data_IF_292865724006
#
_entry.id   IF_292865724006
#
_cell.length_a   1.000
_cell.length_b   1.000
_cell.length_c   1.000
_cell.angle_alpha   90.00
_cell.angle_beta   90.00
_cell.angle_gamma   90.00
#
_symmetry.space_group_name_H-M   'P 1'
#
loop_
_entity.id
_entity.type
_entity.pdbx_description
1 polymer ?
#
# COMPACT_ATOMS: atom_id res chain seq x y z
N UNK A 1 -34.56 -20.22 -28.27
CA UNK A 1 -33.79 -19.06 -27.92
C UNK A 1 -33.04 -19.01 -27.04
N UNK A 2 -31.23 -19.57 -27.07
CA UNK A 2 -30.23 -19.45 -25.91
C UNK A 2 -29.50 -17.89 -25.67
N UNK A 3 -30.27 -17.51 -25.20
CA UNK A 3 -29.79 -16.09 -24.13
C UNK A 3 -27.75 -16.41 -24.42
N UNK A 4 -27.16 -15.01 -25.10
CA UNK A 4 -25.62 -15.29 -25.11
C UNK A 4 -25.88 -15.01 -23.80
N UNK A 5 -24.59 -16.23 -22.58
CA UNK A 5 -24.20 -15.55 -21.69
C UNK A 5 -23.04 -14.51 -22.27
N UNK A 6 -23.07 -13.39 -22.19
CA UNK A 6 -21.62 -12.37 -22.68
C UNK A 6 -20.46 -12.99 -22.29
N UNK A 7 -19.60 -12.95 -22.64
CA UNK A 7 -18.43 -13.44 -22.31
C UNK A 7 -17.79 -12.27 -21.01
N UNK A 8 -17.21 -12.36 -19.44
CA UNK A 8 -17.02 -11.91 -19.17
C UNK A 8 -16.40 -10.49 -19.56
N UNK A 9 -16.72 -9.38 -19.41
CA UNK A 9 -15.83 -8.51 -19.84
C UNK A 9 -13.85 -8.77 -19.31
N UNK A 10 -13.43 -8.36 -20.40
CA UNK A 10 -12.15 -7.91 -20.08
C UNK A 10 -12.07 -6.69 -19.42
N UNK A 11 -11.45 -6.83 -17.75
CA UNK A 11 -11.09 -5.59 -17.04
C UNK A 11 -9.85 -4.90 -17.22
N UNK A 12 -9.60 -4.20 -17.68
CA UNK A 12 -8.17 -3.00 -18.29
C UNK A 12 -7.36 -3.46 -16.92
N UNK A 13 -6.32 -3.55 -16.94
CA UNK A 13 -5.30 -3.48 -16.05
C UNK A 13 -4.26 -2.81 -15.96
N UNK A 14 -3.64 -2.41 -14.81
CA UNK A 14 -2.81 -1.08 -15.04
C UNK A 14 -1.65 -1.60 -14.00
N UNK A 15 -0.22 -1.57 -14.75
CA UNK A 15 0.70 -1.55 -13.23
C UNK A 15 0.61 0.32 -12.94
N UNK A 16 0.66 -0.01 -11.79
CA UNK A 16 1.28 1.20 -11.17
C UNK A 16 2.58 0.87 -10.43
N UNK A 17 3.62 2.07 -11.41
CA UNK A 17 4.96 2.32 -10.97
C UNK A 17 5.32 3.48 -10.13
N UNK A 18 5.94 3.35 -8.91
CA UNK A 18 6.28 4.75 -8.11
C UNK A 18 7.67 4.12 -8.10
N UNK A 19 8.11 5.31 -8.03
CA UNK A 19 10.12 5.50 -8.30
C UNK A 19 9.86 6.32 -7.05
N UNK A 20 11.13 5.94 -6.03
CA UNK A 20 11.25 6.90 -4.38
C UNK A 20 12.79 7.42 -4.28
N UNK A 21 12.62 8.18 -3.63
CA UNK A 21 13.92 9.18 -3.63
C UNK A 21 15.40 8.65 -3.47
N UNK A 22 14.89 7.13 -3.03
CA UNK A 22 16.12 6.48 -2.69
C UNK A 22 16.67 5.63 -4.14
N UNK A 23 15.72 5.48 -4.84
CA UNK A 23 15.86 4.60 -6.20
C UNK A 23 15.13 3.53 -5.96
N UNK A 24 14.58 3.22 -5.13
CA UNK A 24 13.55 1.89 -5.33
C UNK A 24 12.30 2.19 -6.14
N UNK A 25 11.93 0.95 -5.73
CA UNK A 25 10.78 0.89 -6.86
C UNK A 25 9.33 0.25 -6.20
N UNK A 26 8.65 1.07 -6.07
CA UNK A 26 7.18 -0.11 -5.85
C UNK A 26 6.67 -0.06 -7.16
N UNK A 27 5.67 -1.42 -6.84
CA UNK A 27 4.68 -1.54 -8.40
C UNK A 27 3.27 -2.31 -7.78
N UNK A 28 2.33 -1.89 -7.80
CA UNK A 28 1.43 -2.08 -7.91
C UNK A 28 0.43 -2.88 -8.81
N UNK A 29 -0.48 -3.83 -9.04
CA UNK A 29 -1.20 -3.94 -9.96
C UNK A 29 -2.88 -3.38 -9.81
N UNK A 30 -3.66 -2.44 -10.24
CA UNK A 30 -4.48 -2.12 -10.28
C UNK A 30 -5.58 -1.85 -11.22
N UNK A 31 -7.14 -2.52 -10.92
CA UNK A 31 -8.20 -2.25 -12.01
C UNK A 31 -8.08 -0.77 -12.53
N UNK A 32 -9.55 -0.54 -13.86
CA UNK A 32 -9.57 1.00 -13.80
C UNK A 32 -10.17 1.36 -12.45
N UNK A 33 -11.33 0.98 -11.85
CA UNK A 33 -11.74 1.78 -10.81
C UNK A 33 -10.66 2.48 -9.49
N UNK A 34 -9.59 1.43 -9.47
CA UNK A 34 -8.54 1.87 -8.23
C UNK A 34 -7.76 3.00 -8.85
N UNK A 35 -7.12 2.64 -10.40
CA UNK A 35 -6.35 3.84 -10.80
C UNK A 35 -7.15 4.93 -11.51
N UNK A 36 -8.54 5.45 -11.69
CA UNK A 36 -9.54 6.15 -11.24
C UNK A 36 -9.17 7.32 -10.24
N UNK A 37 -10.03 6.38 -9.18
CA UNK A 37 -9.86 6.97 -7.68
C UNK A 37 -8.22 7.01 -7.18
N UNK A 38 -7.25 6.95 -7.77
CA UNK A 38 -5.96 6.90 -7.21
C UNK A 38 -5.35 8.37 -8.26
N UNK A 39 -5.68 8.61 -9.18
CA UNK A 39 -5.91 9.57 -10.13
C UNK A 39 -6.22 10.77 -9.03
N UNK A 40 -7.48 10.57 -8.96
CA UNK A 40 -8.10 11.53 -8.85
C UNK A 40 -7.74 12.13 -7.05
N UNK A 41 -7.08 11.29 -5.94
CA UNK A 41 -6.52 11.47 -5.03
C UNK A 41 -5.26 12.14 -5.17
N UNK A 42 -4.26 11.59 -6.10
CA UNK A 42 -3.38 12.60 -7.01
C UNK A 42 -3.62 14.34 -7.42
N UNK A 43 -4.56 14.30 -7.87
CA UNK A 43 -5.17 15.96 -8.34
C UNK A 43 -5.62 16.37 -7.06
N UNK A 44 -6.34 16.07 -6.01
CA UNK A 44 -6.87 16.50 -4.89
C UNK A 44 -5.48 17.28 -4.42
N UNK A 45 -4.35 16.23 -4.01
CA UNK A 45 -3.21 16.03 -3.42
C UNK A 45 -2.42 17.17 -3.77
N UNK A 46 -2.04 17.67 -5.49
CA UNK A 46 -2.02 18.60 -5.85
C UNK A 46 -2.70 20.19 -5.89
N UNK A 47 -3.84 20.25 -5.45
CA UNK A 47 -4.47 21.11 -5.46
C UNK A 47 -4.25 21.66 -4.21
N UNK A 48 -4.06 20.48 -3.48
CA UNK A 48 -4.02 21.09 -1.37
C UNK A 48 -2.19 21.49 -1.16
N UNK A 49 -1.44 20.90 -2.37
CA UNK A 49 -0.22 21.26 -2.14
C UNK A 49 0.62 22.89 -2.21
N UNK A 50 -0.63 23.69 -2.72
CA UNK A 50 -0.49 24.63 -2.43
C UNK A 50 -0.90 25.61 -0.67
N UNK A 51 -0.78 24.72 -0.07
CA UNK A 51 -0.87 24.63 1.17
C UNK A 51 0.64 23.49 1.88
N UNK A 52 1.61 23.73 1.91
CA UNK A 52 2.87 22.39 1.68
C UNK A 52 2.58 21.92 3.77
N UNK A 53 1.92 22.21 4.54
CA UNK A 53 1.43 21.93 5.48
C UNK A 53 0.79 20.71 6.14
N UNK A 54 -0.08 20.65 4.85
CA UNK A 54 -1.34 19.41 4.77
C UNK A 54 -1.54 18.10 4.37
N UNK A 55 -0.57 17.51 3.41
CA UNK A 55 -0.58 16.43 2.95
C UNK A 55 0.59 15.61 2.83
N UNK A 56 0.93 14.59 4.38
CA UNK A 56 2.03 13.87 4.13
C UNK A 56 2.12 12.86 3.38
N UNK A 57 0.88 12.24 3.24
CA UNK A 57 0.84 10.68 2.86
C UNK A 57 -0.51 11.04 1.47
N UNK A 58 -0.40 9.82 0.75
CA UNK A 58 -1.20 9.65 -0.27
C UNK A 58 -1.75 8.28 -0.18
N UNK A 59 -3.05 7.89 -0.01
CA UNK A 59 -3.77 6.57 0.27
C UNK A 59 -4.45 6.26 -1.02
N UNK A 60 -4.17 5.05 -1.48
CA UNK A 60 -5.07 3.80 -2.27
C UNK A 60 -5.44 2.99 -2.28
N UNK A 61 -5.85 1.98 -2.58
CA UNK A 61 -6.09 0.57 -2.03
C UNK A 61 -5.74 -0.25 -3.78
N UNK A 62 -4.93 -1.45 -3.80
CA UNK A 62 -4.11 -1.89 -4.37
C UNK A 62 -4.63 -3.65 -4.09
N UNK A 63 -4.30 -4.29 -4.71
CA UNK A 63 -4.60 -6.09 -4.94
C UNK A 63 -3.63 -7.02 -4.06
N UNK A 64 -4.16 -7.95 -3.40
CA UNK A 64 -5.55 -8.09 -3.20
C UNK A 64 -5.96 -7.64 -1.69
N UNK A 65 -6.57 -7.31 -1.42
CA UNK A 65 -7.35 -6.29 -0.46
C UNK A 65 -6.65 -5.60 0.42
N UNK A 66 -5.53 -4.82 0.20
CA UNK A 66 -4.59 -3.98 0.56
C UNK A 66 -4.48 -2.96 0.51
N UNK A 67 -4.18 -2.13 1.18
CA UNK A 67 -4.20 -0.30 1.16
C UNK A 67 -3.24 0.02 1.50
N UNK A 68 -2.28 1.17 0.75
CA UNK A 68 -0.95 1.83 0.80
C UNK A 68 -1.13 3.19 1.00
N UNK A 69 -0.07 3.25 2.25
CA UNK A 69 -0.07 4.62 2.58
C UNK A 69 1.52 5.30 2.43
N UNK A 70 1.53 6.18 1.44
CA UNK A 70 2.81 6.83 0.70
C UNK A 70 2.94 7.97 0.96
N UNK A 71 4.15 8.06 1.64
CA UNK A 71 4.62 9.48 2.13
C UNK A 71 5.15 10.37 0.68
N UNK A 72 4.76 10.91 0.45
CA UNK A 72 4.81 11.97 -0.64
C UNK A 72 6.00 13.24 -0.80
N UNK A 73 6.84 13.13 0.56
CA UNK A 73 8.19 13.52 0.67
C UNK A 73 9.50 12.37 -0.01
N UNK A 74 8.79 11.04 -0.11
CA UNK A 74 9.63 10.16 -0.86
C UNK A 74 9.48 9.80 -1.96
N UNK A 75 8.11 10.46 -2.88
CA UNK A 75 7.88 10.15 -4.19
C UNK A 75 8.91 11.07 -5.23
N UNK A 76 9.98 10.56 -6.10
CA UNK A 76 10.60 10.65 -7.61
C UNK A 76 9.20 11.40 -8.61
N UNK A 77 8.61 9.89 -8.80
CA UNK A 77 7.73 9.77 -9.60
C UNK A 77 6.50 8.89 -9.70
N UNK A 78 5.64 8.93 -10.30
CA UNK A 78 4.60 8.09 -10.42
C UNK A 78 4.32 7.87 -11.54
N UNK A 79 4.22 6.52 -12.41
CA UNK A 79 3.89 6.07 -13.71
C UNK A 79 2.72 4.74 -13.96
N UNK A 80 1.62 5.12 -15.03
CA UNK A 80 0.95 4.12 -15.06
C UNK A 80 0.96 3.68 -16.50
N UNK A 81 1.26 1.97 -16.28
CA UNK A 81 1.65 1.32 -18.04
C UNK A 81 0.42 0.54 -17.57
N UNK A 82 -0.36 0.39 -19.12
CA UNK A 82 -1.29 -0.56 -19.55
C UNK A 82 -1.36 -1.75 -19.66
N UNK A 83 -1.49 -2.66 -19.07
CA UNK A 83 -1.39 -4.27 -18.97
C UNK A 83 -2.41 -4.36 -20.00
N UNK A 84 -2.20 -4.38 -21.21
CA UNK A 84 -3.48 -5.22 -22.53
C UNK A 84 -3.11 -6.16 -22.90
N UNK A 85 -3.63 -7.72 -23.55
CA UNK A 85 -5.02 -7.81 -22.65
C UNK A 85 -4.12 -8.68 -21.18
N UNK A 86 -4.59 -8.45 -19.82
CA UNK A 86 -4.74 -9.42 -18.99
C UNK A 86 -5.69 -10.36 -18.92
N UNK A 87 -4.83 -11.28 -19.06
CA UNK A 87 -5.85 -12.89 -18.65
C UNK A 87 -6.53 -12.75 -17.88
N UNK A 88 -7.85 -12.77 -17.31
CA UNK A 88 -8.81 -12.28 -16.57
C UNK A 88 -8.72 -13.34 -15.01
N UNK A 89 -7.81 -13.62 -15.10
CA UNK A 89 -7.58 -15.11 -13.71
C UNK A 89 -6.27 -14.43 -12.69
N UNK A 90 -5.52 -13.77 -12.81
CA UNK A 90 -4.52 -13.61 -11.40
C UNK A 90 -4.09 -11.95 -11.82
N UNK A 91 -4.65 -11.59 -11.21
CA UNK A 91 -4.48 -10.31 -10.13
C UNK A 91 -3.73 -11.00 -8.99
N UNK A 92 -2.39 -11.37 -9.01
CA UNK A 92 -1.67 -11.63 -7.48
C UNK A 92 -0.89 -10.76 -6.75
N UNK A 93 -0.44 -11.07 -5.48
CA UNK A 93 0.63 -10.01 -4.82
C UNK A 93 1.59 -9.79 -5.52
N UNK A 94 2.29 -8.30 -5.41
CA UNK A 94 3.79 -8.51 -5.75
C UNK A 94 4.53 -7.77 -4.55
N UNK A 95 5.44 -8.67 -4.04
CA UNK A 95 6.26 -8.53 -3.31
C UNK A 95 6.76 -7.37 -3.53
N UNK A 96 6.97 -5.90 -2.81
CA UNK A 96 8.08 -4.77 -3.14
C UNK A 96 8.98 -4.43 -1.88
N UNK A 97 8.90 -5.41 -1.29
CA UNK A 97 9.69 -5.73 0.07
C UNK A 97 10.49 -6.67 0.54
N UNK A 98 10.17 -7.83 -0.92
CA UNK A 98 11.48 -8.68 -0.37
C UNK A 98 10.96 -9.58 1.06
N UNK A 99 10.17 -9.46 1.29
CA UNK A 99 9.33 -10.17 2.34
C UNK A 99 9.32 -11.80 2.35
N UNK A 100 8.99 -11.89 1.34
CA UNK A 100 8.49 -13.43 0.99
C UNK A 100 9.86 -14.77 0.73
N UNK A 101 9.99 -15.70 1.02
CA UNK A 101 11.07 -16.35 0.09
C UNK A 101 11.18 -16.29 -1.15
N UNK A 102 12.45 -16.47 -1.49
CA UNK A 102 12.67 -16.68 -2.86
C UNK A 102 12.17 -17.76 -3.75
N UNK A 103 11.46 -18.91 -2.77
CA UNK A 103 11.24 -19.81 -3.67
C UNK A 103 9.57 -19.81 -4.23
N UNK A 104 9.04 -18.57 -3.66
CA UNK A 104 7.94 -18.18 -3.77
C UNK A 104 7.84 -17.02 -4.72
N UNK A 105 8.82 -16.22 -5.01
CA UNK A 105 9.08 -15.10 -5.99
C UNK A 105 8.81 -15.93 -7.41
N UNK A 106 7.93 -15.44 -8.15
CA UNK A 106 8.10 -16.06 -9.85
C UNK A 106 9.53 -14.89 -10.22
N UNK A 107 9.61 -15.54 -11.18
CA UNK A 107 11.12 -14.67 -12.19
C UNK A 107 10.82 -13.12 -12.33
N UNK A 108 9.88 -12.82 -12.41
CA UNK A 108 9.19 -11.07 -12.22
C UNK A 108 9.04 -10.56 -10.68
N UNK A 109 9.55 -10.97 -9.75
CA UNK A 109 9.37 -10.89 -8.60
C UNK A 109 7.85 -10.19 -7.75
N UNK A 110 6.54 -11.38 -8.91
CA UNK A 110 5.15 -11.54 -8.65
C UNK A 110 5.40 -12.04 -7.59
N UNK A 111 4.17 -12.75 -6.50
CA UNK A 111 4.00 -13.91 -5.79
C UNK A 111 2.68 -14.01 -6.38
N UNK A 112 2.66 -15.55 -6.60
CA UNK A 112 1.28 -16.20 -6.90
C UNK A 112 0.58 -16.47 -5.54
N UNK A 113 -0.78 -15.75 -5.69
CA UNK A 113 -1.75 -16.03 -4.48
C UNK A 113 -2.00 -17.24 -4.67
N UNK A 114 -2.11 -18.38 -3.79
CA UNK A 114 -3.01 -19.17 -3.24
C UNK A 114 -3.69 -19.20 -1.69
N UNK A 115 -4.87 -19.99 -1.32
CA UNK A 115 -4.83 -18.88 0.35
C UNK A 115 -3.75 -19.66 1.25
N UNK A 116 -2.82 -20.45 0.86
CA UNK A 116 -2.11 -21.05 1.38
C UNK A 116 -0.47 -19.34 1.55
N UNK A 117 -0.50 -18.94 0.43
CA UNK A 117 0.05 -17.61 0.56
C UNK A 117 -0.44 -16.44 1.00
N UNK A 118 -1.56 -16.32 0.73
CA UNK A 118 -2.23 -14.91 1.63
C UNK A 118 -2.22 -15.01 3.32
N UNK A 119 -1.62 -16.50 3.56
CA UNK A 119 -1.18 -16.58 5.53
C UNK A 119 0.26 -16.25 5.22
N UNK A 120 1.05 -15.72 4.34
CA UNK A 120 2.60 -15.70 4.58
C UNK A 120 2.51 -13.93 4.24
N UNK A 121 1.93 -13.29 3.58
CA UNK A 121 1.46 -11.94 3.52
C UNK A 121 1.45 -11.69 4.79
N UNK A 122 2.47 -10.33 5.68
CA UNK A 122 2.40 -9.67 6.29
C UNK A 122 1.34 -8.37 6.25
N UNK A 123 0.34 -8.93 7.96
CA UNK A 123 -0.58 -8.06 7.85
C UNK A 123 -0.24 -6.67 8.04
N UNK A 124 0.92 -6.44 8.12
CA UNK A 124 1.25 -4.71 8.26
C UNK A 124 3.04 -5.01 7.63
N UNK A 125 3.36 -4.55 6.50
CA UNK A 125 4.45 -3.73 6.22
C UNK A 125 5.02 -2.43 5.97
N UNK A 126 6.41 -2.09 6.80
CA UNK A 126 6.55 -0.44 6.53
C UNK A 126 7.74 -0.31 6.31
N UNK A 127 8.17 0.54 5.36
CA UNK A 127 9.23 0.94 4.58
C UNK A 127 9.79 1.75 5.03
N UNK A 128 10.68 1.91 6.28
CA UNK A 128 11.40 2.89 6.44
C UNK A 128 12.45 3.97 5.69
N UNK A 129 12.88 5.12 6.32
CA UNK A 129 14.26 5.22 5.71
C UNK A 129 15.02 4.94 6.53
N UNK A 130 16.21 4.27 6.05
CA UNK A 130 17.15 3.22 5.90
C UNK A 130 18.52 4.17 7.33
N UNK A 131 19.28 3.63 8.28
CA UNK A 131 19.44 1.84 8.34
C UNK A 131 18.93 1.93 10.17
N UNK A 132 18.16 1.32 10.50
CA UNK A 132 17.95 0.41 12.02
C UNK A 132 18.66 -0.70 11.36
N UNK A 133 19.91 -1.22 12.12
CA UNK A 133 21.00 -2.26 11.83
C UNK A 133 20.65 -3.85 11.42
N UNK A 134 19.04 -4.17 10.92
CA UNK A 134 18.89 -5.44 10.44
C UNK A 134 17.91 -5.50 8.80
N UNK A 135 17.59 -4.34 8.85
CA UNK A 135 16.54 -4.51 7.24
C UNK A 135 15.78 -2.86 7.56
N UNK A 136 15.46 -2.07 6.43
CA UNK A 136 15.01 -1.01 6.40
C UNK A 136 13.34 -1.18 6.06
N UNK A 137 12.87 -2.57 6.33
CA UNK A 137 11.62 -2.95 6.26
C UNK A 137 11.04 -3.52 7.58
N UNK A 138 10.16 -3.45 8.67
CA UNK A 138 9.00 -3.86 9.31
C UNK A 138 8.16 -4.11 8.87
N UNK A 139 8.08 -5.43 9.49
CA UNK A 139 7.04 -6.54 9.45
C UNK A 139 6.02 -7.09 10.41
N UNK A 140 4.97 -7.40 10.45
CA UNK A 140 4.28 -7.23 11.74
C UNK A 140 3.16 -8.72 10.70
N UNK A 141 2.81 -9.72 11.47
CA UNK A 141 2.45 -10.87 11.04
C UNK A 141 0.95 -10.91 12.05
N UNK A 142 0.56 -10.02 12.70
CA UNK A 142 -0.19 -10.19 13.51
C UNK A 142 -0.57 -8.94 14.49
N UNK A 143 -1.62 -8.12 14.33
CA UNK A 143 -1.63 -7.04 15.33
C UNK A 143 -3.36 -7.19 15.85
N UNK A 144 -3.59 -6.88 17.12
CA UNK A 144 -4.95 -6.70 17.34
C UNK A 144 -6.03 -5.88 17.24
N UNK A 145 -6.44 -5.74 17.48
CA UNK A 145 -8.27 -5.10 16.43
C UNK A 145 -7.59 -3.91 17.32
N UNK A 146 -7.70 -2.61 16.62
CA UNK A 146 -7.54 -1.42 16.65
C UNK A 146 -6.19 -1.25 17.08
N UNK A 147 -4.97 -1.50 16.56
CA UNK A 147 -3.99 -1.46 16.67
C UNK A 147 -3.79 0.26 15.64
N UNK A 148 -4.03 0.09 14.50
CA UNK A 148 -3.64 1.55 13.81
C UNK A 148 -5.24 2.11 14.20
N UNK A 149 -5.97 2.30 15.27
CA UNK A 149 -6.80 3.54 15.34
C UNK A 149 -6.76 4.17 15.89
N UNK A 150 -5.21 4.39 15.86
CA UNK A 150 -4.57 5.61 16.75
C UNK A 150 -4.00 6.36 15.65
N UNK A 151 -3.75 5.76 14.20
CA UNK A 151 -3.35 6.31 13.41
C UNK A 151 -4.81 6.86 12.62
N UNK A 152 -5.55 8.42 12.76
CA UNK A 152 -5.83 8.96 12.37
C UNK A 152 -5.45 9.91 11.36
N UNK A 153 -5.73 9.19 9.83
CA UNK A 153 -5.47 10.05 8.70
C UNK A 153 -6.05 11.23 8.15
N UNK A 154 -7.44 11.57 8.96
CA UNK A 154 -8.36 12.51 8.88
C UNK A 154 -7.48 13.83 8.18
N UNK A 155 -8.16 13.65 6.88
CA UNK A 155 -7.33 15.04 6.12
C UNK A 155 -8.12 16.60 6.33
N UNK A 156 -8.53 16.60 7.74
CA UNK A 156 -9.08 17.96 7.73
C UNK A 156 -9.22 18.16 9.57
N UNK A 157 -8.40 17.71 9.99
CA UNK A 157 -8.43 17.78 11.70
C UNK A 157 -7.55 18.75 12.19
N UNK A 158 -8.09 19.80 12.21
CA UNK A 158 -7.22 20.68 13.16
C UNK A 158 -6.38 20.52 14.14
N UNK A 159 -5.31 21.59 13.25
CA UNK A 159 -4.04 21.68 14.59
C UNK A 159 -3.97 20.65 16.25
N UNK A 160 -3.43 19.80 16.08
CA UNK A 160 -3.09 18.65 16.98
C UNK A 160 -1.71 18.57 16.49
N UNK A 161 -0.59 19.75 16.82
CA UNK A 161 0.53 19.17 16.79
C UNK A 161 0.55 17.83 17.60
N UNK A 162 1.81 16.73 17.23
CA UNK A 162 1.92 15.62 18.13
C UNK A 162 0.82 14.14 17.72
N UNK A 163 1.16 13.98 16.37
CA UNK A 163 1.62 12.94 15.89
C UNK A 163 2.71 12.61 15.41
N UNK A 164 4.13 12.88 15.71
CA UNK A 164 5.58 12.36 15.50
C UNK A 164 5.63 11.39 15.07
N UNK A 165 5.00 10.32 15.87
CA UNK A 165 4.94 8.71 16.10
C UNK A 165 3.77 8.21 15.52
N UNK A 166 3.88 6.79 14.98
CA UNK A 166 2.95 5.69 15.07
C UNK A 166 2.85 4.94 16.39
N UNK A 167 2.09 5.00 16.86
CA UNK A 167 2.53 3.74 17.79
C UNK A 167 1.15 2.46 17.86
N UNK A 168 2.30 1.13 17.62
CA UNK A 168 1.53 -0.33 17.28
C UNK A 168 1.71 -1.04 18.26
N UNK A 169 1.06 -1.77 18.66
CA UNK A 169 0.70 -2.75 19.77
C UNK A 169 0.91 -4.07 18.91
N UNK A 170 1.88 -4.82 19.24
CA UNK A 170 2.61 -6.68 18.69
C UNK A 170 1.23 -7.56 19.28
N UNK A 171 1.23 -8.70 18.81
CA UNK A 171 0.77 -9.97 19.29
C UNK A 171 1.32 -10.41 20.74
N UNK A 172 2.37 -9.91 21.32
CA UNK A 172 3.05 -9.72 22.13
C UNK A 172 2.49 -8.76 23.42
N UNK A 173 1.83 -7.64 22.87
CA UNK A 173 1.73 -6.51 23.87
C UNK A 173 2.55 -5.78 23.90
N UNK A 174 3.51 -5.56 23.16
CA UNK A 174 4.55 -4.82 23.45
C UNK A 174 3.99 -3.47 22.58
N UNK A 175 4.63 -2.19 22.51
CA UNK A 175 4.65 -0.62 22.14
C UNK A 175 5.42 -0.59 21.82
N UNK A 176 5.34 -0.18 20.53
CA UNK A 176 6.31 -0.18 19.33
C UNK A 176 5.85 1.22 18.47
N UNK A 177 7.21 2.30 18.74
CA UNK A 177 6.88 3.77 18.47
C UNK A 177 7.71 3.84 17.14
N UNK A 178 7.27 4.47 16.32
CA UNK A 178 7.42 4.61 14.71
C UNK A 178 7.14 6.08 14.44
N UNK A 179 8.89 7.21 14.25
CA UNK A 179 8.55 8.33 14.00
C UNK A 179 7.78 8.19 12.19
N UNK A 180 6.64 9.43 12.44
CA UNK A 180 6.09 9.36 11.07
C UNK A 180 6.85 9.71 10.26
N UNK A 181 7.92 10.68 10.29
CA UNK A 181 9.03 11.45 9.52
C UNK A 181 10.34 9.88 9.06
N UNK A 182 10.42 8.91 9.46
CA UNK A 182 11.05 7.82 8.86
C UNK A 182 9.60 7.07 8.27
N UNK A 183 9.14 6.77 7.69
CA UNK A 183 8.35 5.73 7.44
C UNK A 183 7.43 6.63 5.90
N UNK A 184 8.22 5.28 5.60
CA UNK A 184 8.67 5.68 3.60
C UNK A 184 6.96 5.70 2.71
N UNK A 185 6.96 3.89 3.54
CA UNK A 185 5.27 3.57 2.92
C UNK A 185 5.10 2.12 4.00
N UNK A 186 3.51 2.20 4.26
CA UNK A 186 3.30 1.21 5.09
C UNK A 186 2.03 0.44 3.67
N UNK A 187 2.38 -0.61 4.05
CA UNK A 187 0.90 -1.48 3.40
C UNK A 187 0.63 -2.55 4.09
N UNK A 188 -0.93 -2.77 4.02
CA UNK A 188 -1.52 -3.36 5.01
C UNK A 188 -2.77 -4.06 4.45
N UNK A 189 -3.33 -5.24 5.72
CA UNK A 189 -4.71 -5.79 4.87
C UNK A 189 -5.85 -3.96 5.03
N UNK A 190 -6.96 -4.17 4.23
CA UNK A 190 -8.01 -3.20 4.07
C UNK A 190 -8.51 -3.19 5.72
N UNK A 191 -9.06 -4.56 6.30
CA UNK A 191 -9.60 -4.51 7.24
C UNK A 191 -8.92 -3.72 8.27
N UNK A 192 -7.49 -3.39 8.80
CA UNK A 192 -6.99 -2.80 9.83
C UNK A 192 -6.97 -1.46 9.92
N UNK A 193 -7.11 -0.51 8.28
CA UNK A 193 -7.51 0.35 8.42
C UNK A 193 -8.89 0.98 7.92
N UNK A 194 -9.91 -0.19 8.42
CA UNK A 194 -10.91 0.53 8.01
C UNK A 194 -12.21 1.65 8.91
N UNK A 195 -11.54 1.44 10.38
CA UNK A 195 -11.77 2.58 11.18
C UNK A 195 -11.59 3.97 11.14
N UNK A 196 -10.98 4.12 10.17
CA UNK A 196 -9.85 6.03 9.82
C UNK A 196 -11.25 6.88 9.21
N UNK A 197 -11.97 5.89 8.79
CA UNK A 197 -13.28 6.98 7.83
C UNK A 197 -14.33 7.05 8.84
#
# INVERSE_FOLDING_TARGET
MAKNNGSPGLSEQFTLIINLTDGSELSYALNTNQKEDFEQTLRDALLSWRNPANAKFVLFGVFPKRVVYLNTGYLLKITFVDDFPALSSEFSYKDNFNVLPDSEKTEKGFAKSTEEDEALIPQLIIKLTGKVEASDVLTYDGLEKGELSVFSLDAAVQESEMQEFLELIDTDGDNNFIPVRQIVCMEGEADIFEEVR
#
